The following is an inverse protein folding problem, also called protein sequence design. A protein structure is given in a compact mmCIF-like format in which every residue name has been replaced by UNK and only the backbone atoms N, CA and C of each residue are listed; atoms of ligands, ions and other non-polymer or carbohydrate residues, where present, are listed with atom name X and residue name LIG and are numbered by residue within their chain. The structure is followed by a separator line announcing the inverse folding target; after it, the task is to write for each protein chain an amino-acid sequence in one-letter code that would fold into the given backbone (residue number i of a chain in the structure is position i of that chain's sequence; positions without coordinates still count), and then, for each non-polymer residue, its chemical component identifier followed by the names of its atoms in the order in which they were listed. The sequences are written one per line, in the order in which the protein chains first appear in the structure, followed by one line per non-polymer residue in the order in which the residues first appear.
data_IF_173685184507
#
_entry.id   IF_173685184507
#
_cell.length_a   1.000
_cell.length_b   1.000
_cell.length_c   1.000
_cell.angle_alpha   90.00
_cell.angle_beta   90.00
_cell.angle_gamma   90.00
#
_symmetry.space_group_name_H-M   'P 1'
#
loop_
_entity.id
_entity.type
_entity.pdbx_description
1 polymer ?
#
# COMPACT_ATOMS: atom_id res chain seq x y z
N UNK A 1 52.87 -16.59 -19.05
CA UNK A 1 51.44 -16.78 -18.47
C UNK A 1 50.60 -15.69 -18.34
N UNK A 2 49.37 -16.52 -19.05
CA UNK A 2 48.22 -15.80 -19.67
C UNK A 2 47.73 -14.70 -18.06
N UNK A 3 47.86 -13.61 -17.73
CA UNK A 3 46.91 -13.05 -16.82
C UNK A 3 45.30 -13.13 -17.22
N UNK A 4 44.54 -13.57 -16.45
CA UNK A 4 43.41 -14.34 -16.51
C UNK A 4 42.63 -12.82 -16.32
N UNK A 5 41.00 -12.33 -17.07
CA UNK A 5 40.67 -11.43 -17.54
C UNK A 5 39.58 -11.04 -15.49
N UNK A 6 39.88 -10.38 -14.71
CA UNK A 6 39.57 -10.12 -13.94
C UNK A 6 38.26 -9.51 -14.07
N UNK A 7 37.14 -10.97 -13.59
CA UNK A 7 35.52 -10.63 -13.78
C UNK A 7 35.28 -9.29 -12.88
N UNK A 8 34.90 -8.41 -13.55
CA UNK A 8 34.29 -7.28 -12.71
C UNK A 8 33.16 -7.53 -12.19
N UNK A 9 33.21 -8.38 -10.64
CA UNK A 9 31.77 -8.63 -10.23
C UNK A 9 31.11 -7.86 -9.93
N UNK A 10 29.71 -7.62 -10.76
CA UNK A 10 28.78 -6.46 -11.00
C UNK A 10 28.12 -6.30 -9.46
N UNK A 11 28.49 -5.92 -8.82
CA UNK A 11 28.05 -5.30 -7.47
C UNK A 11 26.28 -4.97 -7.66
N UNK A 12 25.90 -6.01 -6.98
CA UNK A 12 24.28 -5.94 -6.88
C UNK A 12 23.58 -4.56 -6.35
N UNK A 13 22.74 -4.18 -6.99
CA UNK A 13 22.13 -3.21 -6.57
C UNK A 13 21.16 -2.86 -5.03
N UNK A 14 21.17 -1.89 -4.73
CA UNK A 14 20.65 -1.80 -2.85
C UNK A 14 19.03 -2.18 -3.24
N UNK A 15 18.32 -2.05 -4.32
CA UNK A 15 16.80 -2.60 -4.68
C UNK A 15 17.09 -4.15 -4.67
N UNK A 16 18.44 -4.83 -5.37
CA UNK A 16 18.60 -6.28 -5.50
C UNK A 16 18.81 -6.80 -4.24
N UNK A 17 19.54 -6.09 -3.36
CA UNK A 17 19.98 -6.80 -2.21
C UNK A 17 18.67 -6.98 -1.35
N UNK A 18 18.13 -5.59 -1.09
CA UNK A 18 16.69 -5.41 -0.26
C UNK A 18 15.44 -6.32 -0.80
N UNK A 19 15.42 -7.06 -1.74
CA UNK A 19 14.17 -7.94 -2.48
C UNK A 19 14.61 -9.32 -1.85
N UNK A 20 15.64 -9.68 -1.32
CA UNK A 20 16.36 -10.69 -0.66
C UNK A 20 15.86 -10.90 0.73
N UNK A 21 15.22 -9.86 1.33
CA UNK A 21 14.98 -9.68 3.09
C UNK A 21 13.43 -9.29 2.72
N UNK A 22 12.30 -8.65 1.85
CA UNK A 22 11.36 -8.13 1.92
C UNK A 22 11.16 -7.51 0.26
N UNK A 23 9.43 -8.40 0.31
CA UNK A 23 8.74 -7.89 -0.76
C UNK A 23 8.74 -6.30 -0.89
N UNK A 24 9.40 -6.41 -1.85
CA UNK A 24 9.08 -4.52 -2.85
C UNK A 24 7.95 -4.48 -3.55
N UNK A 25 6.93 -3.50 -3.28
CA UNK A 25 5.56 -2.48 -3.34
C UNK A 25 6.35 -1.43 -4.01
N UNK A 26 5.56 -1.24 -5.62
CA UNK A 26 5.52 0.11 -6.23
C UNK A 26 4.09 1.22 -5.38
N UNK A 27 4.60 1.86 -4.86
CA UNK A 27 3.42 3.32 -4.80
C UNK A 27 3.52 4.24 -5.48
N UNK A 28 2.79 4.43 -6.56
CA UNK A 28 2.47 4.85 -7.78
C UNK A 28 1.27 4.43 -8.47
N UNK A 29 0.70 5.21 -9.26
CA UNK A 29 -0.30 5.38 -10.43
C UNK A 29 0.30 5.31 -11.73
N UNK A 30 1.84 5.70 -12.06
CA UNK A 30 2.76 5.85 -13.00
C UNK A 30 3.01 4.41 -13.12
N UNK A 31 2.51 4.09 -14.48
CA UNK A 31 2.67 2.18 -15.07
C UNK A 31 3.87 2.38 -15.28
N UNK A 32 4.58 3.33 -15.88
CA UNK A 32 6.26 3.31 -16.42
C UNK A 32 7.29 3.06 -15.04
N UNK A 33 7.09 3.39 -14.00
CA UNK A 33 7.78 3.47 -12.86
C UNK A 33 7.57 1.52 -12.51
N UNK A 34 6.23 1.23 -12.84
CA UNK A 34 6.30 -0.53 -12.24
C UNK A 34 6.76 -1.42 -13.11
N UNK A 35 7.18 -1.37 -14.91
CA UNK A 35 7.86 -1.50 -15.56
C UNK A 35 9.00 -1.82 -14.93
N UNK A 36 9.89 -0.48 -14.49
CA UNK A 36 10.92 -0.71 -14.32
C UNK A 36 11.58 -1.32 -13.32
N UNK A 37 10.96 -1.72 -11.99
CA UNK A 37 11.02 -1.96 -10.76
C UNK A 37 10.80 -3.04 -10.81
N UNK A 38 9.83 -3.51 -11.68
CA UNK A 38 9.51 -5.51 -11.36
C UNK A 38 8.70 -5.32 -10.54
N UNK A 39 7.94 -4.78 -9.36
CA UNK A 39 7.39 -4.86 -7.95
C UNK A 39 7.03 -6.48 -8.21
N UNK A 40 6.58 -6.78 -7.08
CA UNK A 40 5.55 -8.31 -6.56
C UNK A 40 4.20 -7.53 -6.54
N UNK A 41 3.71 -6.58 -6.18
CA UNK A 41 2.70 -5.81 -5.58
C UNK A 41 2.68 -4.26 -5.97
N UNK A 42 1.77 -3.25 -6.33
CA UNK A 42 1.63 -2.15 -6.48
C UNK A 42 0.08 -1.55 -5.53
N UNK A 43 0.56 -0.19 -5.20
CA UNK A 43 -0.49 0.38 -4.11
C UNK A 43 -1.11 1.77 -4.95
N UNK A 44 -1.65 2.36 -4.93
CA UNK A 44 -2.23 3.32 -5.32
C UNK A 44 -2.66 4.03 -3.81
N UNK A 45 -3.48 5.55 -4.42
CA UNK A 45 -4.21 6.03 -3.17
C UNK A 45 -4.91 7.28 -4.11
N UNK A 46 -5.61 7.89 -3.39
CA UNK A 46 -6.63 9.14 -3.98
C UNK A 46 -5.28 10.32 -4.42
N UNK A 47 -4.88 10.63 -3.96
CA UNK A 47 -3.24 11.65 -4.52
C UNK A 47 -2.74 10.93 -5.82
N UNK A 48 -2.11 9.39 -5.50
CA UNK A 48 -1.39 8.78 -6.92
C UNK A 48 -2.64 9.22 -8.14
N UNK A 49 -3.82 8.26 -7.99
CA UNK A 49 -4.83 8.48 -9.11
C UNK A 49 -4.72 9.80 -9.41
N UNK A 50 -4.87 10.83 -8.63
CA UNK A 50 -5.55 11.90 -9.39
C UNK A 50 -4.31 12.83 -9.70
N UNK A 51 -2.91 12.68 -9.57
CA UNK A 51 -1.91 12.79 -10.32
C UNK A 51 -1.49 12.05 -11.80
N UNK A 52 -1.88 10.68 -11.78
CA UNK A 52 -1.64 10.08 -12.76
C UNK A 52 -2.64 10.42 -13.90
N UNK A 53 -4.00 10.81 -13.55
CA UNK A 53 -5.47 11.48 -14.16
C UNK A 53 -4.91 12.63 -15.03
N UNK A 54 -3.99 13.47 -14.53
CA UNK A 54 -3.82 14.55 -15.06
C UNK A 54 -2.74 14.22 -16.03
N UNK A 55 -2.16 13.12 -16.07
CA UNK A 55 -1.23 12.61 -17.47
C UNK A 55 -1.76 12.40 -18.82
N UNK A 56 -1.65 13.07 -20.12
CA UNK A 56 -1.87 12.93 -21.33
C UNK A 56 -1.97 11.44 -21.79
N UNK A 57 -0.95 10.69 -21.12
CA UNK A 57 -0.66 9.08 -21.71
C UNK A 57 -1.78 8.02 -20.73
N UNK A 58 -2.68 8.82 -19.85
CA UNK A 58 -3.57 8.40 -19.62
C UNK A 58 -5.07 8.44 -19.49
N UNK A 59 -5.37 9.43 -20.41
CA UNK A 59 -6.42 10.12 -20.65
C UNK A 59 -7.52 9.20 -20.98
N UNK A 60 -7.11 8.53 -22.17
CA UNK A 60 -8.27 6.61 -21.99
C UNK A 60 -8.62 6.51 -21.23
N UNK A 61 -8.03 6.54 -20.27
CA UNK A 61 -8.38 5.81 -19.15
C UNK A 61 -9.77 6.26 -18.10
N UNK A 62 -9.43 8.14 -18.38
CA UNK A 62 -10.16 8.78 -17.98
C UNK A 62 -11.88 9.19 -18.74
N UNK A 63 -11.41 9.07 -20.06
CA UNK A 63 -12.38 9.04 -21.06
C UNK A 63 -13.51 7.74 -20.85
N UNK A 64 -13.00 6.82 -20.31
CA UNK A 64 -13.48 5.46 -20.39
C UNK A 64 -14.46 5.17 -19.07
N UNK A 65 -14.08 6.00 -18.10
CA UNK A 65 -14.32 6.08 -16.58
C UNK A 65 -15.58 7.24 -16.94
N UNK A 66 -15.53 8.18 -17.69
CA UNK A 66 -16.61 9.36 -17.67
C UNK A 66 -17.68 8.62 -18.54
N UNK A 67 -17.61 8.11 -19.66
CA UNK A 67 -18.50 7.08 -20.61
C UNK A 67 -19.22 6.18 -19.71
N UNK A 68 -18.72 5.22 -18.68
CA UNK A 68 -19.16 4.20 -18.01
C UNK A 68 -19.93 5.04 -16.92
N UNK A 69 -19.47 6.27 -16.21
CA UNK A 69 -20.49 7.30 -16.01
C UNK A 69 -21.99 7.46 -16.13
N UNK A 70 -21.59 8.50 -17.31
CA UNK A 70 -23.05 8.53 -18.33
C UNK A 70 -23.62 7.58 -18.94
N UNK A 71 -23.42 6.16 -18.87
CA UNK A 71 -23.53 5.28 -19.15
C UNK A 71 -24.53 4.47 -18.35
N UNK A 72 -24.29 5.14 -16.75
CA UNK A 72 -24.84 4.40 -15.82
C UNK A 72 -26.30 5.14 -15.59
N UNK A 73 -26.12 6.49 -16.46
CA UNK A 73 -27.56 7.15 -15.67
C UNK A 73 -27.67 7.99 -14.25
N UNK A 74 -28.95 8.55 -14.02
CA UNK A 74 -28.85 8.96 -12.72
C UNK A 74 -28.58 10.56 -12.24
N UNK A 75 -28.78 10.84 -11.39
CA UNK A 75 -27.87 12.39 -11.11
C UNK A 75 -26.42 12.94 -11.74
N UNK A 76 -26.03 13.78 -12.14
CA UNK A 76 -24.72 14.19 -12.31
C UNK A 76 -23.97 13.79 -11.31
N UNK A 77 -24.50 13.84 -9.72
CA UNK A 77 -23.18 13.27 -8.62
C UNK A 77 -23.48 11.87 -9.02
N UNK A 78 -23.98 11.36 -9.14
CA UNK A 78 -24.01 9.57 -9.54
C UNK A 78 -23.49 8.90 -10.35
N UNK A 79 -23.60 9.81 -11.68
CA UNK A 79 -22.34 9.83 -12.60
C UNK A 79 -20.95 9.86 -12.55
N UNK A 80 -20.70 10.92 -11.94
CA UNK A 80 -19.46 11.27 -10.79
C UNK A 80 -19.10 10.50 -10.54
N UNK A 81 -19.92 10.05 -9.13
CA UNK A 81 -19.61 8.66 -8.58
C UNK A 81 -18.94 7.45 -9.47
N UNK A 82 -19.82 6.77 -10.26
CA UNK A 82 -19.59 5.67 -10.87
C UNK A 82 -18.46 6.16 -11.93
N UNK A 83 -17.94 7.41 -12.16
CA UNK A 83 -17.05 7.72 -12.97
C UNK A 83 -16.00 7.58 -12.00
N UNK A 84 -15.64 7.79 -10.95
CA UNK A 84 -14.41 8.19 -10.08
C UNK A 84 -14.11 6.53 -9.34
N UNK A 85 -15.50 5.71 -9.42
CA UNK A 85 -15.25 4.58 -8.97
C UNK A 85 -14.67 3.66 -10.25
N UNK A 86 -14.84 3.79 -11.31
CA UNK A 86 -14.79 3.09 -12.59
C UNK A 86 -13.16 3.77 -12.69
N UNK A 87 -12.91 5.04 -12.71
CA UNK A 87 -11.14 5.49 -12.48
C UNK A 87 -10.63 4.70 -12.28
N UNK A 88 -10.80 4.82 -10.68
CA UNK A 88 -9.83 3.89 -9.76
C UNK A 88 -9.53 2.32 -9.98
N UNK A 89 -10.49 1.47 -10.50
CA UNK A 89 -10.38 0.10 -11.10
C UNK A 89 -9.67 0.35 -12.28
N UNK A 90 -10.21 0.90 -13.54
CA UNK A 90 -9.44 0.99 -14.70
C UNK A 90 -7.64 1.35 -14.94
N UNK A 91 -7.57 2.05 -13.35
CA UNK A 91 -5.94 1.90 -13.41
C UNK A 91 -5.75 1.12 -12.11
N UNK A 92 -6.15 0.26 -11.61
CA UNK A 92 -6.00 -0.78 -10.79
C UNK A 92 -5.62 -2.20 -12.05
N UNK A 93 -6.61 -2.43 -12.77
CA UNK A 93 -6.26 -3.46 -14.29
C UNK A 93 -5.57 -3.16 -15.11
N UNK A 94 -4.62 -1.86 -15.34
CA UNK A 94 -3.38 -1.72 -16.10
C UNK A 94 -2.29 -1.90 -15.16
N UNK A 95 -2.44 -1.59 -14.05
CA UNK A 95 -1.35 -2.18 -12.76
C UNK A 95 -1.20 -3.67 -12.75
N UNK A 96 -2.41 -4.44 -12.60
CA UNK A 96 -2.39 -6.12 -12.28
C UNK A 96 -1.78 -6.91 -13.80
N UNK A 97 -2.14 -5.88 -14.75
CA UNK A 97 -1.19 -6.66 -16.07
C UNK A 97 0.37 -6.95 -16.26
N UNK A 98 0.83 -5.45 -15.41
CA UNK A 98 2.44 -5.21 -14.94
C UNK A 98 2.84 -5.85 -13.61
N UNK A 99 1.94 -6.21 -12.79
CA UNK A 99 2.37 -6.96 -11.40
C UNK A 99 1.74 -8.46 -11.37
N UNK A 100 2.91 -9.11 -10.62
CA UNK A 100 2.41 -10.84 -10.50
C UNK A 100 1.60 -10.58 -9.10
N UNK A 101 1.70 -9.82 -8.44
CA UNK A 101 0.57 -9.81 -7.01
C UNK A 101 -0.55 -8.47 -7.10
N UNK A 102 -0.65 -8.32 -6.11
CA UNK A 102 -1.56 -7.82 -5.89
C UNK A 102 -1.81 -5.84 -6.40
N UNK A 103 -3.07 -5.69 -6.39
CA UNK A 103 -3.25 -3.95 -5.95
C UNK A 103 -4.16 -3.84 -5.17
N UNK A 104 -3.00 -2.72 -4.69
CA UNK A 104 -4.49 -1.82 -3.34
C UNK A 104 -5.13 -0.51 -4.15
N UNK A 105 -6.08 -0.58 -3.93
CA UNK A 105 -7.77 0.25 -4.23
C UNK A 105 -8.08 0.70 -3.19
N UNK A 106 -8.12 2.34 -2.94
CA UNK A 106 -8.69 3.15 -1.72
C UNK A 106 -10.04 3.30 -1.82
N UNK A 107 -10.69 3.25 -0.61
CA UNK A 107 -12.05 3.55 -0.24
C UNK A 107 -12.37 5.00 -0.33
N UNK A 108 -13.08 5.93 -1.07
CA UNK A 108 -13.20 7.36 -0.71
C UNK A 108 -12.93 7.81 0.91
N UNK A 109 -11.81 8.46 1.39
CA UNK A 109 -11.67 8.88 2.51
C UNK A 109 -13.13 9.40 3.26
N UNK A 110 -13.66 10.18 2.22
CA UNK A 110 -14.72 11.12 2.72
C UNK A 110 -15.43 9.94 3.66
N UNK A 111 -15.69 9.06 3.58
CA UNK A 111 -16.24 7.78 4.06
C UNK A 111 -15.56 7.12 5.60
N UNK A 112 -14.24 7.61 5.75
CA UNK A 112 -13.12 7.12 6.83
C UNK A 112 -14.71 6.84 8.19
N UNK A 113 -15.40 7.47 8.52
CA UNK A 113 -16.16 7.64 9.75
C UNK A 113 -17.59 6.95 9.49
N UNK A 114 -18.11 6.19 8.32
CA UNK A 114 -18.77 5.56 8.17
C UNK A 114 -18.28 3.89 7.93
N UNK A 115 -18.91 3.18 8.57
CA UNK A 115 -18.50 1.72 7.98
C UNK A 115 -19.36 0.91 7.46
N UNK A 116 -20.41 0.95 7.29
CA UNK A 116 -21.59 0.30 6.30
C UNK A 116 -21.50 1.74 4.72
N UNK A 117 -21.07 2.56 4.57
CA UNK A 117 -20.55 3.37 3.77
C UNK A 117 -19.62 2.66 2.69
N UNK A 118 -18.50 2.24 3.60
CA UNK A 118 -17.33 1.80 3.51
C UNK A 118 -17.48 0.56 2.92
N UNK A 119 -18.17 -0.52 3.85
CA UNK A 119 -18.41 -1.83 3.61
C UNK A 119 -18.94 -1.86 1.97
N UNK A 120 -20.30 -0.74 1.91
CA UNK A 120 -20.62 -1.18 0.76
C UNK A 120 -19.71 -0.56 -0.76
N UNK A 121 -19.04 0.26 -0.88
CA UNK A 121 -18.10 1.06 -1.65
C UNK A 121 -16.80 0.34 -1.62
N UNK A 122 -16.63 -0.53 -0.85
CA UNK A 122 -15.40 -1.67 -0.97
C UNK A 122 -16.45 -2.61 -1.84
N UNK A 123 -17.26 -3.67 -1.35
CA UNK A 123 -18.08 -4.16 -2.65
C UNK A 123 -18.84 -3.82 -3.75
N UNK A 124 -18.59 -2.35 -3.76
CA UNK A 124 -18.86 -1.82 -5.22
C UNK A 124 -17.43 -2.18 -6.31
N UNK A 125 -16.68 -1.83 -5.38
CA UNK A 125 -15.03 -1.66 -5.97
C UNK A 125 -14.85 -3.03 -6.92
N UNK A 126 -14.86 -4.16 -5.84
CA UNK A 126 -14.57 -5.03 -5.81
C UNK A 126 -15.87 -5.97 -7.32
N UNK A 127 -16.94 -5.26 -7.39
CA UNK A 127 -17.87 -5.66 -8.16
C UNK A 127 -17.28 -5.26 -9.65
N UNK A 128 -16.93 -4.45 -9.77
CA UNK A 128 -16.06 -3.72 -11.17
C UNK A 128 -14.85 -4.15 -11.43
N UNK A 129 -14.04 -5.33 -10.54
CA UNK A 129 -13.17 -5.62 -10.76
C UNK A 129 -13.51 -7.10 -11.31
N UNK A 130 -14.62 -7.43 -10.63
CA UNK A 130 -14.82 -9.18 -11.06
C UNK A 130 -15.50 -8.60 -12.70
N UNK A 131 -16.59 -7.80 -12.87
CA UNK A 131 -17.10 -7.27 -14.28
C UNK A 131 -15.99 -7.68 -15.16
N UNK A 132 -14.77 -6.71 -14.76
CA UNK A 132 -13.56 -6.91 -15.55
C UNK A 132 -12.83 -8.41 -16.08
N UNK A 133 -13.33 -9.37 -15.58
CA UNK A 133 -12.80 -10.79 -15.14
C UNK A 133 -11.85 -10.95 -13.96
N UNK A 134 -11.28 -9.79 -13.39
CA UNK A 134 -10.37 -10.12 -12.56
C UNK A 134 -11.01 -10.66 -11.01
N UNK A 135 -10.18 -11.69 -10.68
CA UNK A 135 -10.71 -11.95 -9.17
C UNK A 135 -10.23 -11.36 -8.01
N UNK A 136 -10.75 -11.12 -7.14
CA UNK A 136 -10.59 -10.20 -5.81
C UNK A 136 -9.53 -10.48 -4.67
N UNK A 137 -9.15 -11.76 -4.97
CA UNK A 137 -7.56 -12.51 -4.77
C UNK A 137 -6.63 -11.31 -5.64
N UNK A 138 -6.75 -10.72 -6.25
CA UNK A 138 -5.64 -10.05 -6.83
C UNK A 138 -5.85 -8.28 -6.24
N UNK A 139 -6.82 -8.01 -5.45
CA UNK A 139 -7.17 -6.53 -4.96
C UNK A 139 -6.78 -6.75 -2.95
N UNK A 140 -6.21 -5.34 -3.05
CA UNK A 140 -6.48 -4.99 -1.70
C UNK A 140 -7.41 -3.80 -1.69
N UNK A 141 -8.76 -4.11 -0.89
CA UNK A 141 -9.05 -2.53 -0.92
C UNK A 141 -8.66 -1.84 0.67
N UNK A 142 -8.37 -1.04 0.34
CA UNK A 142 -7.60 0.04 0.91
C UNK A 142 -8.03 0.90 1.79
N UNK A 143 -8.17 1.04 2.95
CA UNK A 143 -9.23 1.74 4.10
C UNK A 143 -8.54 2.28 5.12
N UNK A 144 -8.86 3.44 5.33
CA UNK A 144 -8.34 4.23 6.74
C UNK A 144 -8.44 3.49 7.85
N UNK A 145 -7.72 3.55 8.76
CA UNK A 145 -7.35 2.79 9.74
C UNK A 145 -8.26 3.63 11.32
N UNK A 146 -9.11 4.42 10.74
CA UNK A 146 -10.06 4.37 12.08
C UNK A 146 -11.17 3.41 12.15
N UNK A 147 -11.50 3.36 13.61
CA UNK A 147 -12.30 2.77 14.16
C UNK A 147 -13.21 1.79 13.60
N UNK A 148 -14.35 3.18 12.89
CA UNK A 148 -15.22 2.28 11.92
C UNK A 148 -14.32 1.38 10.44
N UNK A 149 -13.51 2.14 9.88
CA UNK A 149 -12.80 1.44 8.84
C UNK A 149 -12.25 0.34 9.27
N UNK A 150 -11.48 0.05 10.63
CA UNK A 150 -11.02 -1.44 11.33
C UNK A 150 -12.35 -2.26 11.42
N UNK A 151 -13.48 -1.51 11.76
CA UNK A 151 -14.47 -2.76 11.73
C UNK A 151 -15.36 -3.09 10.29
N UNK A 152 -15.11 -1.82 9.45
CA UNK A 152 -15.44 -2.39 7.80
C UNK A 152 -14.18 -3.48 7.32
N UNK A 153 -13.08 -3.53 7.47
CA UNK A 153 -12.17 -4.23 6.96
C UNK A 153 -12.39 -5.08 7.73
N UNK A 154 -12.48 -5.48 9.04
CA UNK A 154 -12.93 -7.02 9.18
C UNK A 154 -14.46 -7.72 8.99
N UNK A 155 -15.29 -6.90 9.01
CA UNK A 155 -16.67 -7.41 7.73
C UNK A 155 -16.38 -7.61 6.86
N UNK A 156 -15.52 -7.29 5.95
CA UNK A 156 -15.14 -7.73 4.61
C UNK A 156 -14.39 -8.70 4.27
N UNK A 157 -13.44 -9.00 4.88
CA UNK A 157 -12.72 -10.47 5.84
C UNK A 157 -13.13 -11.44 5.82
N UNK A 158 -14.32 -11.32 6.91
CA UNK A 158 -14.74 -12.22 7.68
C UNK A 158 -16.46 -12.63 6.85
N UNK A 159 -17.27 -11.79 6.06
CA UNK A 159 -18.15 -12.34 5.50
C UNK A 159 -17.98 -12.37 4.13
N UNK A 160 -17.48 -11.93 3.54
CA UNK A 160 -17.56 -11.55 1.98
C UNK A 160 -15.68 -11.93 1.50
N UNK A 161 -14.87 -12.46 2.47
CA UNK A 161 -13.62 -12.94 1.77
C UNK A 161 -12.87 -11.77 0.84
N UNK A 162 -12.91 -10.69 1.07
CA UNK A 162 -12.56 -9.43 0.61
C UNK A 162 -11.50 -8.79 1.60
N UNK A 163 -9.96 -9.01 0.99
CA UNK A 163 -8.73 -8.65 1.13
C UNK A 163 -8.28 -7.36 1.70
N UNK A 164 -8.16 -6.88 2.94
CA UNK A 164 -8.09 -5.84 3.31
C UNK A 164 -6.83 -4.90 3.55
N UNK A 165 -6.19 -3.50 2.90
CA UNK A 165 -5.24 -3.02 3.32
C UNK A 165 -5.36 -1.79 4.45
N UNK A 166 -4.73 -1.71 5.32
CA UNK A 166 -5.24 -0.90 6.57
C UNK A 166 -4.39 0.44 6.50
N UNK A 167 -4.47 1.86 5.70
CA UNK A 167 -3.68 2.67 5.70
C UNK A 167 -3.84 3.83 6.85
N UNK A 168 -3.12 4.73 6.79
CA UNK A 168 -3.16 5.52 7.79
C UNK A 168 -3.30 4.98 9.19
N UNK A 169 -2.12 4.18 9.00
CA UNK A 169 -1.80 3.40 10.76
C UNK A 169 -0.42 4.30 11.30
N UNK A 170 -0.78 4.76 12.68
CA UNK A 170 0.26 5.97 13.02
C UNK A 170 0.34 5.47 14.56
N UNK A 171 -0.40 5.07 15.05
CA UNK A 171 -0.73 4.29 16.94
C UNK A 171 -0.56 3.09 16.65
N UNK A 172 0.12 2.64 17.78
CA UNK A 172 0.05 0.73 18.35
C UNK A 172 -1.30 0.68 18.49
N UNK A 173 -2.21 1.30 19.56
CA UNK A 173 -4.00 0.97 19.37
C UNK A 173 -4.79 0.55 17.86
N UNK A 174 -4.14 1.47 16.83
CA UNK A 174 -4.33 0.86 15.68
C UNK A 174 -3.89 -0.29 14.82
N UNK A 175 -2.82 -0.59 15.24
CA UNK A 175 -2.07 -2.42 14.89
C UNK A 175 -2.72 -2.96 15.69
N UNK A 176 -3.05 -3.23 17.05
CA UNK A 176 -3.89 -4.07 17.78
C UNK A 176 -5.16 -4.80 17.24
N UNK A 177 -5.77 -3.24 16.89
CA UNK A 177 -7.08 -3.19 16.90
C UNK A 177 -6.91 -4.08 15.16
N UNK A 178 -6.20 -3.63 14.06
CA UNK A 178 -6.19 -4.49 13.04
C UNK A 178 -5.90 -5.51 13.60
N UNK A 179 -4.87 -6.09 13.93
CA UNK A 179 -4.29 -7.69 14.34
C UNK A 179 -5.55 -8.41 15.15
N UNK A 180 -6.62 -7.69 15.75
CA UNK A 180 -7.54 -8.34 16.52
C UNK A 180 -8.20 -8.50 15.41
N UNK A 181 -8.98 -7.83 14.53
CA UNK A 181 -9.91 -7.58 13.47
C UNK A 181 -9.78 -8.48 12.46
N UNK A 182 -8.19 -9.04 12.16
CA UNK A 182 -7.47 -9.98 10.99
C UNK A 182 -7.43 -9.59 9.78
N UNK A 183 -7.31 -8.59 9.48
CA UNK A 183 -7.35 -7.45 8.19
C UNK A 183 -5.71 -8.24 7.32
N UNK A 184 -5.93 -8.34 5.98
CA UNK A 184 -4.96 -9.24 5.13
C UNK A 184 -3.41 -8.72 5.50
N UNK A 185 -3.62 -7.29 5.64
CA UNK A 185 -2.26 -6.17 5.48
C UNK A 185 -2.85 -5.07 6.05
N UNK A 186 -1.55 -4.37 6.66
CA UNK A 186 -1.54 -2.87 7.16
C UNK A 186 -0.20 -2.25 6.44
N UNK A 187 -0.66 -0.98 6.04
CA UNK A 187 0.43 0.02 5.75
C UNK A 187 0.59 0.95 7.08
N UNK A 188 1.91 0.88 7.77
CA UNK A 188 2.62 1.91 8.83
C UNK A 188 3.10 3.01 8.61
N UNK A 189 2.67 4.14 8.68
CA UNK A 189 2.96 5.13 7.68
C UNK A 189 4.33 5.62 8.43
N UNK A 190 5.74 5.78 7.53
CA UNK A 190 7.24 6.34 8.19
C UNK A 190 7.52 7.25 8.41
N UNK A 191 7.35 7.87 6.59
CA UNK A 191 7.87 9.52 6.67
C UNK A 191 6.70 10.28 7.61
N UNK A 192 5.36 10.50 7.27
CA UNK A 192 5.04 11.36 8.20
C UNK A 192 4.68 11.78 9.52
N UNK A 193 5.27 10.05 10.28
CA UNK A 193 5.67 10.34 11.38
C UNK A 193 6.86 10.83 12.02
N UNK A 194 7.85 10.67 11.02
CA UNK A 194 9.36 11.69 10.95
C UNK A 194 8.89 13.20 10.91
N UNK A 195 7.97 13.35 9.64
CA UNK A 195 7.76 14.47 9.54
C UNK A 195 6.99 16.01 10.86
N UNK A 196 5.82 15.04 11.47
CA UNK A 196 5.08 15.49 12.66
C UNK A 196 6.53 15.32 14.35
N UNK A 197 7.78 15.00 13.66
CA UNK A 197 8.24 14.57 15.23
C UNK A 197 9.36 16.27 14.62
N UNK A 198 9.76 16.04 13.50
CA UNK A 198 10.42 17.50 13.09
C UNK A 198 9.92 18.82 13.09
N UNK A 199 8.64 18.83 13.11
CA UNK A 199 7.49 19.70 13.50
C UNK A 199 7.36 20.47 14.81
N UNK A 200 6.82 19.40 15.44
CA UNK A 200 6.70 19.67 16.92
C UNK A 200 7.33 19.51 17.80
N UNK A 201 8.38 18.81 17.93
CA UNK A 201 10.00 18.95 18.70
C UNK A 201 10.91 19.65 18.40
N UNK A 202 11.83 19.94 19.83
CA UNK A 202 13.06 20.41 19.26
C UNK A 202 14.19 19.79 17.66
N UNK A 203 14.35 18.16 18.00
CA UNK A 203 15.01 17.62 16.71
C UNK A 203 14.71 18.01 15.85
N UNK A 204 15.26 18.43 14.42
CA UNK A 204 15.24 18.80 13.28
C UNK A 204 16.08 17.26 12.66
N UNK A 205 16.77 17.11 12.85
CA UNK A 205 17.45 15.92 12.37
C UNK A 205 17.92 14.59 13.03
N UNK A 206 17.35 13.29 11.94
CA UNK A 206 17.49 11.98 13.04
C UNK A 206 18.58 11.44 12.53
N UNK A 207 19.39 10.99 12.82
CA UNK A 207 20.00 9.30 12.09
C UNK A 207 19.30 8.34 12.34
N UNK A 208 19.62 7.72 11.24
CA UNK A 208 18.54 5.95 10.78
C UNK A 208 17.98 5.27 12.44
N UNK A 209 19.36 5.18 13.13
CA UNK A 209 19.01 4.79 14.54
C UNK A 209 18.35 5.33 15.73
N UNK A 210 18.32 6.59 15.49
CA UNK A 210 17.72 7.35 16.20
C UNK A 210 16.27 7.66 16.03
N UNK A 211 15.54 7.31 14.57
CA UNK A 211 14.53 7.72 14.17
C UNK A 211 13.56 7.07 14.78
N UNK A 212 12.87 8.13 15.51
CA UNK A 212 11.52 7.50 15.91
C UNK A 212 10.23 6.63 15.34
N UNK A 213 10.69 6.61 13.78
CA UNK A 213 9.93 5.86 12.74
C UNK A 213 10.45 4.83 12.77
N UNK A 214 11.96 4.18 13.46
CA UNK A 214 12.63 2.87 13.30
C UNK A 214 11.88 2.29 14.68
N UNK A 215 11.56 2.94 15.36
CA UNK A 215 11.49 2.36 16.92
C UNK A 215 9.98 2.38 16.86
N UNK A 216 9.19 3.30 16.26
CA UNK A 216 7.74 2.54 15.97
C UNK A 216 7.80 1.93 15.38
N UNK A 217 8.11 1.67 14.19
CA UNK A 217 7.99 0.68 13.37
C UNK A 217 8.92 -0.87 13.19
N UNK A 218 9.49 -1.06 14.19
CA UNK A 218 10.29 -2.09 14.94
C UNK A 218 9.27 -2.30 16.01
N UNK A 219 8.61 -1.74 16.93
CA UNK A 219 7.46 -1.63 17.96
C UNK A 219 6.60 -2.23 17.63
N UNK A 220 5.69 -1.79 16.05
CA UNK A 220 4.51 -2.13 15.77
C UNK A 220 5.02 -3.61 14.80
N UNK A 221 6.54 -3.54 14.10
CA UNK A 221 6.71 -5.26 13.68
C UNK A 221 6.97 -6.48 14.96
N UNK A 222 7.50 -5.84 16.07
CA UNK A 222 7.38 -6.75 17.13
C UNK A 222 6.42 -7.14 17.85
N UNK A 223 5.57 -6.11 17.85
CA UNK A 223 3.94 -6.71 18.76
C UNK A 223 3.50 -7.33 17.31
N UNK A 224 3.04 -7.19 15.81
CA UNK A 224 2.54 -7.59 14.82
C UNK A 224 2.93 -9.31 14.79
N UNK A 225 4.03 -9.35 15.20
CA UNK A 225 4.62 -10.58 15.30
C UNK A 225 4.31 -11.68 16.62
N UNK A 226 4.32 -11.26 17.33
CA UNK A 226 3.84 -11.84 18.94
C UNK A 226 2.02 -11.81 19.32
N UNK A 227 1.27 -10.45 18.21
CA UNK A 227 0.04 -10.96 18.25
C UNK A 227 -0.45 -12.21 16.73
N UNK A 228 0.62 -12.25 16.06
CA UNK A 228 0.46 -12.87 14.50
C UNK A 228 1.04 -14.71 15.78
N UNK A 229 2.11 -14.65 16.35
CA UNK A 229 2.04 -16.23 17.20
C UNK A 229 0.61 -16.23 18.25
N UNK A 230 0.10 -15.58 18.37
CA UNK A 230 -1.48 -15.76 19.10
C UNK A 230 -2.44 -16.21 18.56
N UNK A 231 -2.45 -15.67 16.93
CA UNK A 231 -3.63 -15.55 16.10
C UNK A 231 -3.81 -16.72 15.00
N UNK A 232 -2.18 -17.17 15.02
CA UNK A 232 -2.18 -18.24 13.79
C UNK A 232 -2.98 -18.24 12.81
N UNK A 233 -2.30 -16.82 11.77
CA UNK A 233 -2.33 -16.45 10.32
C UNK A 233 -1.98 -15.85 9.99
N UNK A 234 -1.33 -15.35 8.82
CA UNK A 234 -0.02 -14.80 8.06
C UNK A 234 -0.40 -13.19 7.88
N UNK A 235 -0.23 -12.14 8.69
CA UNK A 235 -0.17 -10.78 8.60
C UNK A 235 0.92 -10.22 7.91
N UNK A 236 0.18 -9.64 6.69
CA UNK A 236 1.52 -9.26 5.97
C UNK A 236 1.60 -7.38 6.51
N UNK A 237 3.02 -7.40 6.72
CA UNK A 237 3.33 -5.70 7.51
C UNK A 237 4.07 -5.44 5.91
N UNK A 238 3.67 -4.28 5.31
CA UNK A 238 4.12 -3.10 3.72
C UNK A 238 5.27 -2.60 4.57
N UNK A 239 6.42 -2.97 4.66
CA UNK A 239 7.57 -1.85 5.37
C UNK A 239 8.24 -1.11 4.09
N UNK A 240 7.71 -1.69 3.03
CA UNK A 240 8.52 -1.06 2.17
C UNK A 240 7.95 -0.39 0.93
N UNK A 241 7.32 0.97 1.04
CA UNK A 241 7.04 1.75 -0.53
C UNK A 241 8.33 2.50 -0.90
N UNK A 242 8.91 1.82 -2.49
CA UNK A 242 9.73 2.60 -3.09
C UNK A 242 8.99 3.44 -3.91
N UNK A 243 9.03 4.76 -2.94
CA UNK A 243 8.57 5.97 -3.82
C UNK A 243 9.87 6.40 -4.48
N UNK A 244 9.31 6.85 -6.00
CA UNK A 244 10.58 7.74 -6.56
C UNK A 244 10.91 9.03 -6.31
N UNK A 245 10.23 9.51 -5.60
CA UNK A 245 10.37 10.86 -4.30
C UNK A 245 11.06 10.97 -3.40
N UNK A 246 11.64 9.96 -2.98
CA UNK A 246 12.34 9.99 -1.76
C UNK A 246 13.44 9.31 -2.14
N UNK A 247 14.89 9.94 -2.66
CA UNK A 247 15.96 9.38 -2.84
C UNK A 247 16.86 8.82 -1.28
N UNK A 248 16.23 9.38 -0.24
CA UNK A 248 16.99 9.08 0.82
C UNK A 248 16.67 7.74 1.55
N UNK A 249 15.84 6.93 0.91
CA UNK A 249 15.41 6.04 1.48
C UNK A 249 16.38 4.64 0.79
N UNK A 250 16.95 4.79 -0.21
CA UNK A 250 18.06 3.54 -0.87
C UNK A 250 19.42 4.15 -0.56
N UNK A 251 19.70 5.44 0.60
CA UNK A 251 20.96 5.32 1.21
C UNK A 251 20.55 4.73 2.60
N UNK A 252 19.86 4.31 3.30
CA UNK A 252 19.72 3.94 4.51
C UNK A 252 19.16 2.00 4.34
N UNK A 253 19.95 1.13 3.54
CA UNK A 253 19.33 -0.04 3.54
C UNK A 253 20.23 -0.83 4.20
N UNK A 254 21.23 -0.65 4.76
CA UNK A 254 21.71 -1.80 5.77
C UNK A 254 21.43 -2.00 7.41
N UNK A 255 20.48 -0.97 7.95
CA UNK A 255 20.14 -1.39 9.20
C UNK A 255 18.98 -2.15 8.91
N UNK A 256 18.59 -3.26 7.99
CA UNK A 256 17.76 -3.97 8.34
C UNK A 256 18.58 -5.36 7.90
N UNK A 257 19.92 -5.43 8.04
CA UNK A 257 20.51 -6.78 7.97
C UNK A 257 20.91 -6.74 9.59
N UNK A 258 20.27 -6.21 10.59
CA UNK A 258 20.82 -6.01 12.02
C UNK A 258 19.80 -6.34 13.05
N UNK A 259 18.59 -6.32 12.78
CA UNK A 259 17.18 -6.80 13.61
C UNK A 259 16.78 -8.17 13.62
N UNK A 260 17.76 -9.20 12.44
CA UNK A 260 17.16 -10.69 13.02
C UNK A 260 18.49 -10.86 14.20
N UNK A 261 19.07 -10.13 14.73
CA UNK A 261 20.41 -11.05 15.27
C UNK A 261 19.91 -10.17 17.11
N UNK A 262 18.83 -9.35 17.03
CA UNK A 262 18.37 -8.66 18.51
C UNK A 262 17.96 -10.31 19.48
N UNK A 263 18.51 -10.48 20.40
CA UNK A 263 18.25 -11.71 21.54
C UNK A 263 17.15 -11.00 21.70
N UNK A 264 16.21 -12.09 22.29
CA UNK A 264 15.00 -12.05 23.07
C UNK A 264 15.31 -11.38 23.84
N UNK A 265 14.28 -10.59 24.76
CA UNK A 265 14.46 -9.71 25.76
C UNK A 265 12.89 -10.05 26.29
#
# INVERSE_FOLDING_TARGET
MSVSPDKRRKMESALEQIKKYTVVVADTGDFNAIEEYKPQDATTNPSLILAAAKMPTYQPLVEQAIKYGIANGGSEEEQVTNAIDKLFVNFGLEILKKVPGRVSTEVDARLSFDKEAMVSRARRLISLYEEAGVSKERILIKLSSTWEGIQAGQELEEKDGIHCNMTLLFSFAQAIACAEARVTLISPFVGRILDWYKENTDSKNYEPHEDPVIEAGCSLCGTSERCLERTRHTFHILYIIVSPLCPAFLKRVDFYKAHRNCPTL
#
